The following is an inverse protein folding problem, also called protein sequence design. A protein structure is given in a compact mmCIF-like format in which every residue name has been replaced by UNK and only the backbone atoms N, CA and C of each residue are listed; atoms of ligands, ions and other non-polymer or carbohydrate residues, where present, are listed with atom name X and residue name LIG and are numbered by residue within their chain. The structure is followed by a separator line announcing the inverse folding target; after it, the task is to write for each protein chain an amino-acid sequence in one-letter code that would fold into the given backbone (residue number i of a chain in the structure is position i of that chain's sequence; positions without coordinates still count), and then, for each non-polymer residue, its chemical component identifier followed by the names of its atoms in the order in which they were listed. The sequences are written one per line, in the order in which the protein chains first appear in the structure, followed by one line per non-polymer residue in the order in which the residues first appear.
data_IF_668996854385
#
_entry.id   IF_668996854385
#
_cell.length_a   1.000
_cell.length_b   1.000
_cell.length_c   1.000
_cell.angle_alpha   90.00
_cell.angle_beta   90.00
_cell.angle_gamma   90.00
#
_symmetry.space_group_name_H-M   'P 1'
#
loop_
_entity.id
_entity.type
_entity.pdbx_description
1 polymer ?
#
# COMPACT_ATOMS: atom_id res chain seq x y z
N UNK A 1 38.75 35.73 -6.52
CA UNK A 1 37.65 34.53 -6.62
C UNK A 1 38.28 33.55 -7.71
N UNK A 2 38.52 31.77 -6.96
CA UNK A 2 38.87 31.25 -7.46
C UNK A 2 39.29 29.79 -6.68
N UNK A 3 37.91 29.56 -6.13
CA UNK A 3 38.41 28.41 -5.07
C UNK A 3 38.78 26.97 -6.43
N UNK A 4 39.53 26.10 -6.14
CA UNK A 4 40.05 25.00 -6.46
C UNK A 4 39.60 23.55 -5.50
N UNK A 5 38.88 22.56 -5.54
CA UNK A 5 38.86 21.85 -4.38
C UNK A 5 38.04 20.47 -5.58
N UNK A 6 39.36 20.20 -5.87
CA UNK A 6 38.93 18.44 -6.45
C UNK A 6 39.86 17.61 -5.62
N UNK A 7 38.70 16.65 -5.85
CA UNK A 7 38.37 15.33 -4.82
C UNK A 7 39.83 14.33 -4.62
N UNK A 8 39.46 13.50 -4.23
CA UNK A 8 40.21 12.38 -4.37
C UNK A 8 41.34 12.32 -3.29
N UNK A 9 41.45 11.38 -1.81
CA UNK A 9 41.56 10.01 -2.21
C UNK A 9 40.73 9.38 -0.84
N UNK A 10 40.43 8.36 -0.62
CA UNK A 10 40.51 7.13 0.47
C UNK A 10 41.30 6.57 0.84
N UNK A 11 41.08 6.51 2.44
CA UNK A 11 42.54 5.53 2.87
C UNK A 11 42.51 4.55 2.83
N UNK A 12 43.49 3.47 2.75
CA UNK A 12 43.32 2.08 2.48
C UNK A 12 42.83 1.26 3.68
N UNK A 13 41.91 0.05 3.03
CA UNK A 13 41.70 -0.93 4.39
C UNK A 13 42.55 -2.07 4.00
N UNK A 14 43.20 -1.73 5.12
CA UNK A 14 44.28 -3.43 5.70
C UNK A 14 43.05 -3.98 6.84
N UNK A 15 42.85 -5.01 6.58
CA UNK A 15 42.50 -6.45 6.99
C UNK A 15 42.24 -7.55 6.22
N UNK A 16 43.34 -8.11 6.50
CA UNK A 16 43.52 -10.07 6.62
C UNK A 16 42.42 -10.49 7.83
N UNK A 17 41.78 -11.03 7.04
CA UNK A 17 41.24 -11.74 8.76
C UNK A 17 40.36 -13.39 7.92
N UNK A 18 41.54 -14.55 7.60
CA UNK A 18 41.47 -15.69 7.68
C UNK A 18 40.53 -16.58 8.55
N UNK A 19 39.83 -17.30 8.05
CA UNK A 19 38.68 -18.30 8.46
C UNK A 19 38.68 -18.79 9.79
N UNK A 20 37.16 -18.71 10.13
CA UNK A 20 36.41 -19.87 10.91
C UNK A 20 35.04 -19.53 11.25
N UNK A 21 34.30 -20.41 11.86
CA UNK A 21 33.71 -22.22 11.14
C UNK A 21 32.34 -21.73 10.69
N UNK A 22 31.82 -22.86 9.78
CA UNK A 22 30.61 -22.88 9.48
C UNK A 22 29.52 -22.60 10.38
N UNK A 23 28.71 -22.05 10.91
CA UNK A 23 27.41 -21.95 11.54
C UNK A 23 26.46 -22.49 10.66
N UNK A 24 25.93 -23.91 11.13
CA UNK A 24 23.96 -24.07 10.54
C UNK A 24 23.69 -22.73 10.60
N UNK A 25 23.28 -21.99 9.59
CA UNK A 25 22.48 -21.29 9.67
C UNK A 25 20.48 -21.85 9.38
N UNK A 26 19.96 -22.21 10.82
CA UNK A 26 18.73 -22.41 10.57
C UNK A 26 18.15 -21.13 10.34
N UNK A 27 17.75 -22.05 8.59
CA UNK A 27 17.06 -21.40 7.81
C UNK A 27 15.48 -20.43 8.31
N UNK A 28 15.32 -19.63 8.46
CA UNK A 28 13.76 -19.60 8.79
C UNK A 28 12.76 -19.93 7.73
N UNK A 29 12.02 -21.03 8.39
CA UNK A 29 10.74 -21.88 7.69
C UNK A 29 10.08 -20.34 7.05
N UNK A 30 10.22 -19.76 6.22
CA UNK A 30 9.28 -18.71 5.73
C UNK A 30 7.42 -19.17 5.71
N UNK A 31 6.75 -18.69 6.68
CA UNK A 31 5.36 -19.84 6.30
C UNK A 31 5.21 -19.22 5.15
N UNK A 32 4.68 -20.47 4.71
CA UNK A 32 3.45 -20.47 3.19
C UNK A 32 2.93 -19.39 3.75
N UNK A 33 3.30 -18.23 2.70
CA UNK A 33 2.25 -17.62 2.17
C UNK A 33 0.93 -18.13 1.44
N UNK A 34 -0.18 -18.48 2.69
CA UNK A 34 -1.36 -19.51 2.22
C UNK A 34 -1.92 -18.16 1.20
N UNK A 35 -2.42 -18.27 -0.21
CA UNK A 35 -2.43 -17.79 -0.94
C UNK A 35 -3.91 -17.32 -0.87
N UNK A 36 -4.07 -16.18 -0.28
CA UNK A 36 -5.47 -15.51 -0.49
C UNK A 36 -6.59 -15.79 -1.25
N UNK A 37 -7.65 -16.37 -1.45
CA UNK A 37 -8.71 -16.49 -2.60
C UNK A 37 -8.32 -15.66 -3.60
N UNK A 38 -7.90 -15.66 -4.50
CA UNK A 38 -8.14 -15.39 -5.93
C UNK A 38 -8.94 -14.28 -6.13
N UNK A 39 -9.35 -13.16 -4.94
CA UNK A 39 -10.71 -11.82 -5.11
C UNK A 39 -10.31 -11.38 -6.56
N UNK A 40 -11.35 -11.67 -7.43
CA UNK A 40 -11.77 -10.64 -9.02
C UNK A 40 -11.29 -9.67 -8.77
N UNK A 41 -10.52 -8.50 -9.73
CA UNK A 41 -9.48 -7.51 -10.05
C UNK A 41 -10.85 -6.55 -9.90
N UNK A 42 -10.95 -5.56 -8.29
CA UNK A 42 -11.84 -4.95 -8.21
C UNK A 42 -12.18 -3.25 -9.23
N UNK A 43 -12.76 -3.45 -10.50
CA UNK A 43 -12.73 -2.43 -11.22
C UNK A 43 -12.60 -1.52 -10.55
N UNK A 44 -11.85 -0.48 -10.99
CA UNK A 44 -11.93 1.02 -10.23
C UNK A 44 -12.83 1.50 -10.64
N UNK A 45 -13.93 2.18 -9.80
CA UNK A 45 -15.01 3.28 -10.48
C UNK A 45 -14.67 4.59 -10.45
N UNK A 46 -14.19 5.51 -10.92
CA UNK A 46 -14.05 6.87 -11.17
C UNK A 46 -15.17 7.70 -11.57
N UNK A 47 -15.94 8.26 -10.63
CA UNK A 47 -17.07 9.05 -11.08
C UNK A 47 -16.63 10.60 -10.17
N UNK A 48 -17.30 11.73 -11.08
CA UNK A 48 -17.20 13.08 -10.64
C UNK A 48 -18.50 13.05 -10.40
N UNK A 49 -18.94 13.34 -8.68
CA UNK A 49 -20.46 13.43 -7.77
C UNK A 49 -20.05 15.12 -7.64
N UNK A 50 -21.05 15.64 -8.06
CA UNK A 50 -21.65 16.84 -7.51
C UNK A 50 -20.66 17.58 -5.90
N UNK A 51 -20.20 18.78 -5.96
CA UNK A 51 -19.80 18.96 -4.34
C UNK A 51 -20.80 18.57 -3.76
N UNK A 52 -21.96 19.29 -3.28
CA UNK A 52 -22.88 19.09 -2.48
C UNK A 52 -22.68 17.82 -1.94
N UNK A 53 -23.39 16.60 -2.97
CA UNK A 53 -23.25 15.20 -2.66
C UNK A 53 -22.00 14.83 -2.22
N UNK A 54 -20.88 15.11 -2.75
CA UNK A 54 -19.80 15.06 -1.77
C UNK A 54 -19.09 15.07 -0.41
N UNK A 55 -19.86 16.41 -0.13
CA UNK A 55 -19.35 16.99 1.53
C UNK A 55 -20.84 16.02 2.27
N UNK A 56 -22.22 16.09 1.49
CA UNK A 56 -22.87 14.73 2.38
C UNK A 56 -22.46 13.45 2.70
N UNK A 57 -22.19 13.11 1.69
CA UNK A 57 -21.16 11.65 1.34
C UNK A 57 -20.22 11.48 2.84
N UNK A 58 -19.33 12.62 2.77
CA UNK A 58 -18.36 12.33 3.58
C UNK A 58 -18.71 12.52 4.92
N UNK A 59 -20.12 13.49 5.66
CA UNK A 59 -20.19 13.70 6.36
C UNK A 59 -20.81 12.21 7.09
N UNK A 60 -22.12 11.53 6.23
CA UNK A 60 -22.56 10.56 6.64
C UNK A 60 -21.21 9.31 6.81
N UNK A 61 -20.44 9.13 6.07
CA UNK A 61 -19.52 8.32 6.53
C UNK A 61 -18.42 8.60 7.61
N UNK A 62 -18.32 9.68 8.23
CA UNK A 62 -18.06 10.15 9.43
C UNK A 62 -18.92 9.91 10.42
N UNK A 63 -19.92 9.47 10.11
CA UNK A 63 -20.98 9.73 11.09
C UNK A 63 -21.25 8.36 11.58
N UNK A 64 -20.61 7.40 9.89
CA UNK A 64 -21.04 5.95 10.46
C UNK A 64 -20.03 4.80 10.55
N UNK A 65 -18.71 5.59 10.52
CA UNK A 65 -17.41 5.33 10.87
C UNK A 65 -17.03 4.09 9.57
N UNK A 66 -18.06 4.34 8.66
CA UNK A 66 -17.43 3.35 7.65
C UNK A 66 -16.92 3.79 6.38
N UNK A 67 -16.17 3.00 5.55
CA UNK A 67 -15.84 3.19 4.63
C UNK A 67 -16.53 4.12 3.39
N UNK A 68 -15.98 5.11 2.39
CA UNK A 68 -16.94 5.36 1.54
C UNK A 68 -17.10 4.80 0.65
N UNK A 69 -16.70 3.69 0.12
CA UNK A 69 -16.56 2.40 -0.82
C UNK A 69 -18.11 1.97 -0.07
N UNK A 70 -17.45 1.02 0.97
CA UNK A 70 -19.05 0.14 1.67
C UNK A 70 -19.84 1.22 1.63
N UNK A 71 -20.23 2.31 1.71
CA UNK A 71 -21.42 3.34 1.80
C UNK A 71 -22.08 3.56 0.32
N UNK A 72 -21.18 3.76 -0.56
CA UNK A 72 -21.38 3.53 -1.96
C UNK A 72 -22.10 2.87 -2.17
N UNK A 73 -21.76 1.32 -1.87
CA UNK A 73 -21.57 0.06 -2.44
C UNK A 73 -23.26 -0.10 -2.16
N UNK A 74 -23.69 0.03 -0.84
CA UNK A 74 -24.89 -0.25 0.17
C UNK A 74 -25.95 0.89 -0.80
N UNK A 75 -25.45 1.84 -0.65
CA UNK A 75 -26.72 2.59 -1.34
C UNK A 75 -27.18 3.13 -3.03
N UNK A 76 -25.65 2.33 -3.63
CA UNK A 76 -26.14 1.39 -5.65
C UNK A 76 -26.91 0.41 -5.13
N UNK A 77 -26.95 -0.39 -4.18
CA UNK A 77 -27.44 -1.90 -4.37
C UNK A 77 -29.11 -1.83 -3.77
N UNK A 78 -29.16 -0.42 -3.02
CA UNK A 78 -30.62 -0.04 -2.64
C UNK A 78 -31.43 0.82 -3.78
N UNK A 79 -30.77 1.42 -4.27
CA UNK A 79 -30.89 1.98 -5.39
C UNK A 79 -31.40 1.11 -6.82
N UNK A 80 -31.07 0.51 -7.21
CA UNK A 80 -31.11 -0.80 -7.84
C UNK A 80 -32.16 -1.32 -7.52
N UNK A 81 -32.04 -2.20 -6.55
CA UNK A 81 -33.21 -3.32 -5.92
C UNK A 81 -34.40 -2.03 -5.71
N UNK A 82 -34.26 -0.53 -5.73
CA UNK A 82 -35.94 0.37 -5.63
C UNK A 82 -35.95 0.26 -7.34
N UNK A 83 -35.44 0.50 -8.49
CA UNK A 83 -35.68 0.53 -9.54
C UNK A 83 -35.88 -0.40 -10.23
N UNK A 84 -35.79 -2.32 -10.32
CA UNK A 84 -36.17 -2.99 -11.06
C UNK A 84 -34.86 -3.44 -11.88
N UNK A 85 -33.44 -3.50 -11.51
CA UNK A 85 -32.82 -3.59 -12.62
C UNK A 85 -32.12 -5.13 -11.61
#
# INVERSE_FOLDING_TARGET
MKRRMNAEGHLPVDSESEAAPVREADTPVLPEITKAPEEDPLESFNTRLPRSLQRRLKIHVALEGKKIQDVLSIALDEYLKKHNH
#
